data_IF_760382461704
#
_entry.id   IF_760382461704
#
_cell.length_a   1.000
_cell.length_b   1.000
_cell.length_c   1.000
_cell.angle_alpha   90.00
_cell.angle_beta   90.00
_cell.angle_gamma   90.00
#
_symmetry.space_group_name_H-M   'P 1'
#
loop_
_entity.id
_entity.type
_entity.pdbx_description
1 polymer ?
#
# COMPACT_ATOMS: atom_id res chain seq x y z
N UNK A 1 -9.93 14.59 14.90
CA UNK A 1 -8.70 13.09 13.95
C UNK A 1 -8.33 13.85 12.54
N UNK A 2 -7.12 13.25 12.88
CA UNK A 2 -6.15 13.62 11.38
C UNK A 2 -6.48 12.11 10.24
N UNK A 3 -6.15 12.49 9.23
CA UNK A 3 -6.19 11.57 8.29
C UNK A 3 -4.88 10.57 8.76
N UNK A 4 -5.07 9.41 8.29
CA UNK A 4 -6.92 8.44 7.63
C UNK A 4 -7.57 8.38 8.97
N UNK A 5 -7.19 8.30 10.27
CA UNK A 5 -7.83 8.21 11.07
C UNK A 5 -9.75 8.66 11.40
N UNK A 6 -9.64 9.69 10.67
CA UNK A 6 -11.10 10.33 10.34
C UNK A 6 -12.03 9.51 8.91
N UNK A 7 -11.21 9.25 7.88
CA UNK A 7 -11.56 8.35 7.43
C UNK A 7 -12.11 6.78 7.58
N UNK A 8 -11.54 6.10 8.17
CA UNK A 8 -11.35 4.77 9.56
C UNK A 8 -12.47 4.89 9.97
N UNK A 9 -13.13 5.85 11.16
CA UNK A 9 -13.72 5.99 11.26
C UNK A 9 -15.33 6.11 10.90
N UNK A 10 -15.28 7.08 10.05
CA UNK A 10 -16.54 7.54 9.31
C UNK A 10 -16.66 6.10 8.10
N UNK A 11 -15.82 5.44 7.40
CA UNK A 11 -16.11 4.45 7.00
C UNK A 11 -16.69 3.33 7.65
N UNK A 12 -16.30 3.02 9.10
CA UNK A 12 -16.63 2.13 9.54
C UNK A 12 -18.38 1.98 10.63
N UNK A 13 -18.38 3.80 10.87
CA UNK A 13 -19.73 3.98 11.45
C UNK A 13 -20.77 3.85 10.26
N UNK A 14 -20.26 4.31 8.79
CA UNK A 14 -21.26 3.86 7.38
C UNK A 14 -21.41 2.57 7.86
N UNK A 15 -20.54 1.83 7.92
CA UNK A 15 -20.82 0.32 7.96
C UNK A 15 -21.59 -0.38 8.96
N UNK A 16 -21.34 0.05 9.97
CA UNK A 16 -22.07 -0.17 11.23
C UNK A 16 -23.70 0.31 10.54
N UNK A 17 -23.91 1.05 10.56
CA UNK A 17 -25.62 1.94 10.28
C UNK A 17 -25.97 1.20 9.14
N UNK A 18 -25.47 0.56 8.28
CA UNK A 18 -26.21 0.10 6.74
C UNK A 18 -26.34 -1.78 7.40
N UNK A 19 -25.02 -1.94 8.00
CA UNK A 19 -25.29 -3.23 8.36
C UNK A 19 -26.30 -3.52 9.87
N UNK A 20 -26.74 -2.00 10.18
CA UNK A 20 -27.87 -2.55 11.39
C UNK A 20 -27.47 -3.10 12.84
N UNK A 21 -25.83 -3.28 12.71
CA UNK A 21 -25.27 -3.99 13.77
C UNK A 21 -23.71 -3.29 13.94
N UNK A 22 -23.12 -2.90 15.31
CA UNK A 22 -21.71 -2.47 15.57
C UNK A 22 -20.76 -3.74 15.09
N UNK A 23 -19.99 -3.57 14.38
CA UNK A 23 -18.38 -3.94 13.68
C UNK A 23 -19.03 -5.55 13.32
N UNK A 24 -20.34 -5.81 12.52
CA UNK A 24 -20.90 -7.15 12.14
C UNK A 24 -19.53 -7.33 10.86
N UNK A 25 -19.17 -6.24 10.50
CA UNK A 25 -18.28 -6.16 9.09
C UNK A 25 -17.45 -5.34 9.96
N UNK A 26 -16.06 -5.83 9.76
CA UNK A 26 -14.96 -4.62 10.21
C UNK A 26 -14.36 -4.08 9.13
N UNK A 27 -13.95 -3.35 8.58
CA UNK A 27 -12.89 -3.16 7.79
C UNK A 27 -11.15 -2.96 7.68
N UNK A 28 -10.49 -3.46 6.55
CA UNK A 28 -9.63 -3.66 6.78
C UNK A 28 -8.42 -2.79 7.77
N UNK A 29 -8.61 -1.56 7.47
CA UNK A 29 -7.82 -0.81 7.94
C UNK A 29 -8.38 -0.54 9.75
N UNK A 30 -9.27 -0.66 9.58
CA UNK A 30 -9.85 -0.75 11.52
C UNK A 30 -8.79 -1.92 11.74
N UNK A 31 -8.82 -3.30 10.91
CA UNK A 31 -8.53 -4.45 11.37
C UNK A 31 -6.72 -4.15 11.49
N UNK A 32 -6.13 -3.09 10.58
CA UNK A 32 -4.95 -3.03 10.34
C UNK A 32 -4.69 -1.86 11.90
N UNK A 33 -5.56 -0.91 12.15
CA UNK A 33 -5.25 -0.19 13.65
C UNK A 33 -5.12 -0.79 14.93
N UNK A 34 -6.18 -1.96 14.84
CA UNK A 34 -6.15 -2.95 15.99
C UNK A 34 -5.11 -3.68 16.23
N UNK A 35 -4.59 -3.71 15.03
CA UNK A 35 -3.25 -5.07 14.83
C UNK A 35 -1.85 -4.53 15.28
N UNK A 36 -2.17 -2.91 15.34
CA UNK A 36 -1.06 -2.11 15.19
C UNK A 36 -0.12 -1.83 14.42
N UNK A 37 -0.59 -1.74 13.36
CA UNK A 37 0.53 -1.44 11.50
C UNK A 37 0.55 0.50 11.91
N UNK A 38 -0.46 1.01 12.25
CA UNK A 38 -0.81 2.44 12.78
C UNK A 38 0.10 3.09 13.94
N UNK A 39 0.90 1.99 14.84
CA UNK A 39 1.55 2.29 15.78
C UNK A 39 0.60 2.29 17.19
N UNK A 40 1.21 2.57 18.21
CA UNK A 40 0.57 2.46 20.08
C UNK A 40 -0.92 3.37 19.46
N UNK A 41 -1.78 2.73 20.35
CA UNK A 41 -3.15 3.47 20.31
C UNK A 41 -3.01 4.49 21.67
N UNK A 42 -3.79 5.19 21.19
CA UNK A 42 -3.52 6.63 22.64
C UNK A 42 -4.31 6.07 23.87
N UNK A 43 -5.40 5.34 23.90
CA UNK A 43 -5.79 4.93 25.31
C UNK A 43 -6.06 3.28 24.32
N UNK A 44 -6.76 2.96 25.70
CA UNK A 44 -7.30 1.30 26.13
C UNK A 44 -8.09 1.20 25.16
N UNK A 45 -7.93 0.46 24.19
CA UNK A 45 -8.53 -0.65 23.29
C UNK A 45 -9.39 -1.44 23.71
N UNK A 46 -11.01 -1.67 23.38
CA UNK A 46 -11.61 -3.01 23.97
C UNK A 46 -11.07 -4.22 23.61
N UNK A 47 -10.88 -5.35 24.70
CA UNK A 47 -9.96 -6.34 24.20
C UNK A 47 -11.33 -7.32 23.53
N UNK A 48 -12.68 -7.31 23.83
CA UNK A 48 -13.71 -7.71 22.58
C UNK A 48 -13.54 -7.47 21.42
N UNK A 49 -13.13 -6.25 21.01
CA UNK A 49 -13.40 -5.88 19.58
C UNK A 49 -12.29 -6.42 19.18
N UNK A 50 -11.12 -6.13 20.16
CA UNK A 50 -9.63 -6.56 19.42
C UNK A 50 -10.02 -8.28 18.75
N UNK A 51 -10.49 -9.12 19.96
CA UNK A 51 -11.06 -10.58 19.48
C UNK A 51 -11.99 -10.89 18.52
N UNK A 52 -12.73 -10.38 17.92
CA UNK A 52 -13.44 -9.65 17.21
C UNK A 52 -13.09 -9.39 15.65
N UNK A 53 -12.12 -8.62 15.44
CA UNK A 53 -11.00 -7.85 14.53
C UNK A 53 -10.05 -9.10 14.06
N UNK A 54 -9.74 -9.28 15.38
CA UNK A 54 -7.79 -10.35 14.62
C UNK A 54 -8.50 -11.75 14.99
N UNK A 55 -9.29 -11.90 15.62
CA UNK A 55 -9.37 -13.75 16.15
C UNK A 55 -8.63 -13.75 17.04
N UNK A 56 -7.72 -14.93 16.80
CA UNK A 56 -6.43 -15.80 17.75
C UNK A 56 -5.20 -14.81 17.07
N UNK A 57 -4.75 -13.65 16.27
CA UNK A 57 -3.86 -12.96 16.07
C UNK A 57 -3.38 -11.91 17.15
N UNK A 58 -2.22 -11.70 17.66
CA UNK A 58 -2.19 -10.76 18.52
C UNK A 58 -1.93 -9.29 18.19
N UNK A 59 -1.95 -8.18 18.72
CA UNK A 59 -1.30 -7.43 18.56
C UNK A 59 0.17 -6.97 18.32
N UNK A 60 0.81 -6.63 17.29
CA UNK A 60 2.04 -6.45 17.53
C UNK A 60 2.52 -5.49 18.37
N UNK A 61 3.93 -5.54 19.08
CA UNK A 61 4.16 -4.83 20.02
C UNK A 61 5.26 -3.67 19.89
N UNK A 62 5.82 -4.91 18.69
CA UNK A 62 6.63 -3.64 18.08
C UNK A 62 6.63 -2.48 17.38
N UNK A 63 7.02 -1.61 16.69
CA UNK A 63 7.13 -0.73 15.27
C UNK A 63 6.92 -1.36 14.17
N UNK A 64 5.58 -1.27 13.91
CA UNK A 64 5.10 -2.32 12.41
C UNK A 64 6.79 -1.96 11.16
N UNK A 65 7.28 -1.26 10.87
CA UNK A 65 8.61 -1.39 10.30
C UNK A 65 9.63 -2.27 10.16
N UNK A 66 9.57 -2.66 12.01
CA UNK A 66 10.89 -3.19 12.49
C UNK A 66 10.00 -5.26 12.01
N UNK A 67 9.20 -5.30 11.94
CA UNK A 67 7.92 -6.78 11.14
C UNK A 67 8.79 -7.01 9.16
N UNK A 68 9.03 -5.81 8.79
CA UNK A 68 9.11 -5.67 7.37
C UNK A 68 10.38 -6.24 7.49
N UNK A 69 10.59 -6.91 6.03
CA UNK A 69 12.08 -7.55 5.47
C UNK A 69 12.07 -6.79 4.71
N UNK A 70 13.60 -6.25 4.72
CA UNK A 70 14.11 -5.92 3.64
C UNK A 70 14.06 -6.35 1.94
N UNK A 71 13.26 -5.27 1.48
CA UNK A 71 13.11 -5.65 -0.47
C UNK A 71 13.87 -5.36 -1.22
N UNK A 72 14.64 -4.34 -1.21
CA UNK A 72 14.60 -3.21 -2.26
C UNK A 72 16.08 -4.25 -3.10
N UNK A 73 17.06 -4.95 -2.59
CA UNK A 73 17.88 -5.78 -3.42
C UNK A 73 17.42 -7.08 -4.29
N UNK A 74 16.07 -7.58 -3.74
CA UNK A 74 15.00 -8.54 -4.35
C UNK A 74 14.50 -8.12 -5.56
N UNK A 75 13.52 -6.59 -5.14
CA UNK A 75 12.84 -5.65 -6.35
C UNK A 75 13.75 -5.56 -7.11
N UNK A 76 15.07 -4.54 -6.94
CA UNK A 76 16.02 -4.33 -7.73
C UNK A 76 16.53 -5.35 -8.86
N UNK A 77 16.62 -6.88 -8.23
CA UNK A 77 16.90 -7.95 -9.51
C UNK A 77 15.57 -8.12 -10.21
N UNK A 78 13.98 -8.27 -9.55
CA UNK A 78 13.09 -8.35 -10.40
C UNK A 78 12.39 -7.50 -11.21
N UNK A 79 13.30 -6.06 -10.90
CA UNK A 79 13.24 -5.12 -12.11
C UNK A 79 13.84 -4.95 -12.96
N UNK A 80 15.30 -5.81 -13.15
CA UNK A 80 16.16 -5.88 -13.89
C UNK A 80 15.76 -5.85 -15.23
N UNK A 81 16.33 -4.70 -15.98
CA UNK A 81 15.99 -4.31 -17.58
C UNK A 81 14.73 -3.27 -17.59
N UNK A 82 13.45 -3.24 -16.92
CA UNK A 82 12.67 -1.92 -16.85
C UNK A 82 13.09 -0.61 -15.82
N UNK A 83 13.52 -1.33 -14.54
CA UNK A 83 14.34 -0.23 -13.91
C UNK A 83 15.18 1.14 -13.88
N UNK A 84 15.15 2.23 -14.72
CA UNK A 84 16.46 2.80 -14.98
C UNK A 84 17.57 3.09 -13.72
N UNK A 85 16.76 3.25 -12.36
CA UNK A 85 17.28 3.95 -11.93
C UNK A 85 17.03 3.27 -9.81
N UNK A 86 17.83 3.94 -9.34
CA UNK A 86 17.44 3.16 -7.52
C UNK A 86 15.95 3.94 -7.16
N UNK A 87 15.58 5.23 -7.62
CA UNK A 87 14.43 5.58 -7.31
C UNK A 87 12.91 5.31 -8.49
N UNK A 88 13.62 4.22 -9.91
CA UNK A 88 12.24 3.42 -9.85
C UNK A 88 11.96 2.36 -9.11
N UNK A 89 13.03 1.47 -8.22
CA UNK A 89 13.04 0.64 -7.44
C UNK A 89 12.41 0.93 -6.72
N UNK A 90 12.31 2.38 -5.97
CA UNK A 90 11.81 2.51 -4.62
C UNK A 90 10.31 3.15 -4.88
N UNK A 91 9.90 3.19 -5.82
CA UNK A 91 8.62 4.25 -6.83
C UNK A 91 8.00 2.87 -6.87
N UNK A 92 8.47 1.97 -7.28
CA UNK A 92 7.68 0.43 -7.68
C UNK A 92 7.60 -0.10 -6.25
N UNK A 93 8.46 -0.15 -5.11
CA UNK A 93 8.03 -0.89 -4.23
C UNK A 93 7.25 0.24 -2.99
N UNK A 94 6.97 1.35 -3.17
CA UNK A 94 6.12 2.12 -2.95
C UNK A 94 4.21 2.02 -2.97
N UNK A 95 4.40 2.15 -5.00
CA UNK A 95 3.57 2.02 -5.83
C UNK A 95 3.54 1.66 -6.87
N UNK A 96 3.56 -0.06 -6.77
CA UNK A 96 3.58 -0.78 -7.76
C UNK A 96 2.86 -0.77 -8.73
N UNK A 97 1.66 -0.38 -8.81
CA UNK A 97 0.56 -0.11 -10.11
C UNK A 97 1.01 0.96 -10.88
N UNK A 98 1.45 2.20 -9.96
CA UNK A 98 1.41 3.17 -10.48
C UNK A 98 3.07 3.68 -11.51
N UNK A 99 4.17 2.86 -10.92
CA UNK A 99 5.31 2.55 -10.95
C UNK A 99 5.32 1.77 -12.58
N UNK A 100 4.51 0.95 -12.71
CA UNK A 100 4.34 -0.30 -13.62
C UNK A 100 3.79 0.40 -14.90
N UNK A 101 2.75 1.19 -14.22
CA UNK A 101 1.96 2.04 -15.81
C UNK A 101 2.86 3.45 -16.31
N UNK A 102 3.62 3.91 -15.73
CA UNK A 102 4.40 4.74 -15.47
C UNK A 102 5.95 4.61 -16.47
N UNK A 103 6.29 2.82 -16.06
CA UNK A 103 7.45 2.09 -16.95
C UNK A 103 7.14 1.98 -18.41
N UNK A 104 5.90 1.94 -18.53
CA UNK A 104 5.27 1.07 -19.85
C UNK A 104 4.91 2.51 -20.38
N UNK A 105 4.26 3.30 -20.09
CA UNK A 105 4.38 4.94 -20.80
C UNK A 105 5.81 5.47 -21.37
N UNK A 106 6.86 5.02 -20.15
CA UNK A 106 7.90 5.93 -20.57
C UNK A 106 8.34 4.75 -22.10
N UNK A 107 8.26 3.45 -21.74
CA UNK A 107 8.58 2.32 -22.74
C UNK A 107 8.36 3.06 -24.37
N UNK A 108 7.21 3.44 -24.40
CA UNK A 108 6.45 3.80 -25.67
C UNK A 108 6.98 4.51 -26.25
N UNK A 109 7.13 5.65 -24.97
CA UNK A 109 7.38 7.08 -25.52
C UNK A 109 9.41 7.03 -26.54
N UNK A 110 9.96 5.77 -25.60
CA UNK A 110 11.25 5.87 -25.89
C UNK A 110 10.88 5.01 -27.57
N UNK A 111 10.52 4.06 -27.63
CA UNK A 111 9.96 3.47 -28.88
C UNK A 111 9.26 3.97 -29.93
N UNK A 112 8.24 4.92 -29.55
CA UNK A 112 8.06 5.87 -30.22
C UNK A 112 9.19 6.92 -31.14
N UNK A 113 9.74 7.40 -30.26
CA UNK A 113 10.98 8.71 -30.46
C UNK A 113 12.38 7.64 -31.77
N UNK A 114 12.64 6.69 -31.39
CA UNK A 114 13.09 5.79 -32.35
C UNK A 114 12.46 5.69 -33.72
N UNK A 115 11.69 5.34 -33.66
CA UNK A 115 10.74 5.16 -34.92
C UNK A 115 10.74 6.60 -35.91
N UNK A 116 10.34 7.90 -35.25
CA UNK A 116 10.48 8.94 -36.21
C UNK A 116 11.80 9.15 -36.49
N UNK A 117 13.11 8.56 -35.39
CA UNK A 117 13.63 8.89 -36.43
C UNK A 117 14.31 8.14 -37.44
N UNK A 118 14.32 6.74 -37.42
CA UNK A 118 14.82 6.34 -38.50
C UNK A 118 13.95 6.70 -39.69
N UNK A 119 12.32 6.54 -39.44
CA UNK A 119 11.91 7.10 -40.96
C UNK A 119 12.21 8.75 -41.63
N UNK A 120 12.96 9.69 -40.51
CA UNK A 120 13.63 11.05 -41.11
C UNK A 120 15.21 10.37 -41.65
N UNK A 121 15.59 9.72 -41.98
CA UNK A 121 17.07 9.40 -42.17
C UNK A 121 16.85 8.66 -43.63
N UNK A 122 15.65 7.72 -43.83
CA UNK A 122 15.47 7.18 -45.13
C UNK A 122 15.12 7.67 -46.40
N UNK A 123 14.62 9.28 -46.06
CA UNK A 123 13.80 10.26 -46.95
C UNK A 123 15.77 11.23 -47.29
#
# INVERSE_FOLDING_TARGET
>A
LVTPMSQMVGVQATQNVLLGERYKSIGKEVKAYLHGEYGRAPGKVNPELVKKALGDEKPIECRFADTLKPSFEKTKKELSGTAKSDEDVLSYIAFPQVAEKFFEERRKKEENVVSYTIEAVTE
#
